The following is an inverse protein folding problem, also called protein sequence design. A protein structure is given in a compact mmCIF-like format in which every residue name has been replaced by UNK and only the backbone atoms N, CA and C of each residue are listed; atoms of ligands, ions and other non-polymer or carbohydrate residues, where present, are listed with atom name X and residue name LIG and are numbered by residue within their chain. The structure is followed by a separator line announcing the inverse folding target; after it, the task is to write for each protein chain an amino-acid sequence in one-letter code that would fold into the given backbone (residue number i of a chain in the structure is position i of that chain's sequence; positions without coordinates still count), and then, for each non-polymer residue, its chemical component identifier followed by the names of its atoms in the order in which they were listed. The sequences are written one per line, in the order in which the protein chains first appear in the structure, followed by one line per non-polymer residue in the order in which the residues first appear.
data_IF_765726905258
#
_entry.id   IF_765726905258
#
_cell.length_a   1.000
_cell.length_b   1.000
_cell.length_c   1.000
_cell.angle_alpha   90.00
_cell.angle_beta   90.00
_cell.angle_gamma   90.00
#
_symmetry.space_group_name_H-M   'P 1'
#
loop_
_entity.id
_entity.type
_entity.pdbx_description
1 polymer ?
#
# COMPACT_ATOMS: atom_id res chain seq x y z
N UNK A 1 10.02 5.80 -34.03
CA UNK A 1 9.59 4.44 -33.51
C UNK A 1 9.50 3.85 -32.38
N UNK A 2 8.23 4.81 -31.55
CA UNK A 2 7.73 5.78 -30.31
C UNK A 2 5.98 4.76 -30.31
N UNK A 3 5.69 4.21 -31.65
CA UNK A 3 4.46 4.07 -32.08
C UNK A 3 3.97 2.89 -31.98
N UNK A 4 5.13 1.93 -31.98
CA UNK A 4 5.00 0.22 -32.26
C UNK A 4 4.90 -0.62 -30.45
N UNK A 5 5.53 0.88 -29.67
CA UNK A 5 5.56 0.29 -28.01
C UNK A 5 4.47 0.12 -27.37
N UNK A 6 3.60 1.53 -27.31
CA UNK A 6 2.37 1.87 -26.81
C UNK A 6 1.36 0.93 -27.51
N UNK A 7 1.35 0.44 -28.84
CA UNK A 7 0.06 -0.47 -29.33
C UNK A 7 0.31 -1.74 -28.99
N UNK A 8 1.86 -2.34 -28.10
CA UNK A 8 1.82 -3.84 -27.87
C UNK A 8 1.60 -3.88 -26.58
N UNK A 9 1.81 -2.82 -25.56
CA UNK A 9 1.96 -2.91 -24.30
C UNK A 9 0.76 -2.74 -23.47
N UNK A 10 0.28 -4.14 -23.32
CA UNK A 10 -0.96 -4.38 -22.89
C UNK A 10 -1.03 -3.81 -21.82
N UNK A 11 -1.26 -2.42 -21.26
CA UNK A 11 -1.37 -1.55 -19.70
C UNK A 11 -2.23 -2.50 -18.72
N UNK A 12 -2.03 -3.10 -17.90
CA UNK A 12 -2.39 -3.93 -16.70
C UNK A 12 -2.25 -3.23 -15.71
N UNK A 13 -4.28 -2.86 -15.75
CA UNK A 13 -4.12 -1.52 -14.28
C UNK A 13 -3.57 -1.55 -13.00
N UNK A 14 -2.69 -1.39 -12.62
CA UNK A 14 -1.73 -1.72 -11.18
C UNK A 14 -3.06 -2.14 -9.95
N UNK A 15 -2.70 -3.17 -9.46
CA UNK A 15 -4.10 -3.27 -7.85
C UNK A 15 -3.67 -2.25 -7.33
N UNK A 16 -4.23 -1.26 -6.72
CA UNK A 16 -4.37 0.00 -5.97
C UNK A 16 -4.76 -0.67 -4.59
N UNK A 17 -3.81 0.07 -3.39
CA UNK A 17 -4.16 0.21 -1.74
C UNK A 17 -3.64 1.11 -1.31
N UNK A 18 -4.66 1.85 -1.13
CA UNK A 18 -4.55 3.18 -0.29
C UNK A 18 -4.53 3.30 1.51
N UNK A 19 -3.44 4.28 2.41
CA UNK A 19 -3.52 4.29 3.77
C UNK A 19 -3.99 5.14 3.75
N UNK A 20 -5.11 5.13 4.56
CA UNK A 20 -5.74 6.34 5.52
C UNK A 20 -5.54 6.47 6.77
N UNK A 21 -4.90 8.02 7.52
CA UNK A 21 -4.44 7.99 8.79
C UNK A 21 -5.43 7.54 9.42
N UNK A 22 -7.06 7.44 8.91
CA UNK A 22 -8.08 7.16 9.83
C UNK A 22 -8.21 5.59 9.84
N UNK A 23 -8.37 4.99 8.69
CA UNK A 23 -8.70 4.09 8.58
C UNK A 23 -8.13 2.65 7.73
N UNK A 24 -6.91 2.68 8.50
CA UNK A 24 -6.01 2.28 8.00
C UNK A 24 -6.00 1.74 6.19
N UNK A 25 -5.49 0.63 5.98
CA UNK A 25 -5.29 0.10 4.33
C UNK A 25 -7.16 0.12 4.12
N UNK A 26 -6.85 0.46 2.65
CA UNK A 26 -8.64 0.53 2.27
C UNK A 26 -8.31 -0.05 0.48
N UNK A 27 -9.32 -0.70 0.07
CA UNK A 27 -9.23 -0.94 -1.28
C UNK A 27 -9.47 0.64 -1.99
N UNK A 28 -9.28 0.72 -3.02
CA UNK A 28 -9.70 1.97 -3.91
C UNK A 28 -11.17 2.20 -4.28
N UNK A 29 -11.64 1.34 -4.26
CA UNK A 29 -13.02 1.76 -4.50
C UNK A 29 -13.53 1.89 -3.12
N UNK A 30 -13.50 1.82 -1.92
CA UNK A 30 -13.85 1.86 -1.08
C UNK A 30 -14.29 3.66 -1.02
N UNK A 31 -15.92 3.67 -0.85
CA UNK A 31 -16.46 5.10 -0.22
C UNK A 31 -15.64 5.58 1.11
N UNK A 32 -15.26 6.59 1.15
CA UNK A 32 -14.75 7.33 2.74
C UNK A 32 -15.94 8.10 2.97
N UNK A 33 -16.47 8.65 3.84
CA UNK A 33 -16.92 9.83 4.47
C UNK A 33 -15.96 11.17 4.80
N UNK A 34 -16.23 12.10 4.49
CA UNK A 34 -15.23 13.62 4.89
C UNK A 34 -14.73 13.25 6.37
N UNK A 35 -13.49 13.32 6.43
CA UNK A 35 -13.19 13.44 7.68
C UNK A 35 -11.60 14.18 7.88
N UNK A 36 -10.88 14.81 8.76
CA UNK A 36 -9.89 15.45 8.75
C UNK A 36 -9.20 14.73 10.16
N UNK A 37 -7.73 13.81 9.40
CA UNK A 37 -6.90 13.56 10.49
C UNK A 37 -5.90 13.03 9.62
N UNK A 38 -4.57 14.29 10.13
CA UNK A 38 -3.45 13.57 9.37
C UNK A 38 -2.50 12.74 9.83
N UNK A 39 -1.52 11.95 9.01
CA UNK A 39 -0.90 11.38 9.29
C UNK A 39 0.36 11.91 9.77
N UNK A 40 0.25 12.57 11.24
CA UNK A 40 1.63 12.74 11.76
C UNK A 40 2.69 11.88 12.25
N UNK A 41 3.81 12.23 12.90
CA UNK A 41 4.26 10.87 13.09
C UNK A 41 4.22 10.27 14.30
N UNK A 42 3.29 10.68 15.07
CA UNK A 42 3.10 9.88 16.60
C UNK A 42 1.88 8.98 15.86
N UNK A 43 1.08 9.56 14.93
CA UNK A 43 -0.21 9.07 14.31
C UNK A 43 0.48 7.58 13.96
N UNK A 44 1.76 8.07 12.89
CA UNK A 44 2.31 6.98 12.08
C UNK A 44 2.69 5.75 13.01
N UNK A 45 3.51 6.09 14.06
CA UNK A 45 3.53 5.02 15.38
C UNK A 45 3.10 4.37 15.88
N UNK A 46 1.98 5.17 16.28
CA UNK A 46 0.69 4.37 16.75
C UNK A 46 -0.01 3.48 15.74
N UNK A 47 -0.20 3.67 14.66
CA UNK A 47 -0.51 2.39 13.75
C UNK A 47 0.31 1.61 13.39
N UNK A 48 1.67 1.78 13.37
CA UNK A 48 3.20 1.03 13.26
C UNK A 48 2.63 -0.12 14.70
N UNK A 49 2.64 0.38 16.01
CA UNK A 49 2.09 -0.55 17.20
C UNK A 49 0.81 -1.11 16.64
N UNK A 50 -0.19 -0.93 16.68
CA UNK A 50 -1.31 -1.65 16.34
C UNK A 50 -1.34 -1.85 15.05
N UNK A 51 -0.66 -2.14 14.70
CA UNK A 51 -0.70 -2.27 12.48
C UNK A 51 -1.69 -3.79 11.87
N UNK A 52 -1.74 -4.92 13.21
CA UNK A 52 -2.72 -5.70 12.54
C UNK A 52 -3.88 -5.68 12.21
N UNK A 53 -4.44 -4.41 13.23
CA UNK A 53 -5.88 -3.62 13.57
C UNK A 53 -6.39 -2.54 12.04
N UNK A 54 -4.87 -2.03 11.60
CA UNK A 54 -5.31 -0.81 10.25
C UNK A 54 -4.79 -2.08 8.94
N UNK A 55 -4.46 -3.09 9.10
CA UNK A 55 -4.24 -4.35 7.99
C UNK A 55 -5.01 -5.36 7.76
N UNK A 56 -6.10 -4.99 8.00
CA UNK A 56 -7.24 -5.96 7.66
C UNK A 56 -7.66 -6.73 6.50
N UNK A 57 -7.31 -5.79 5.60
CA UNK A 57 -7.90 -6.14 4.03
C UNK A 57 -6.53 -7.12 3.27
N UNK A 58 -7.18 -7.82 2.20
CA UNK A 58 -6.66 -8.99 1.80
C UNK A 58 -5.87 -8.17 0.24
N UNK A 59 -4.64 -8.12 0.20
CA UNK A 59 -3.49 -7.28 -0.35
C UNK A 59 -3.91 -8.53 -1.95
N UNK A 60 -3.48 -7.93 -3.06
CA UNK A 60 -3.76 -8.37 -4.39
C UNK A 60 -2.58 -10.03 -3.92
N UNK A 61 -2.95 -11.39 -4.50
CA UNK A 61 -1.80 -11.97 -4.57
C UNK A 61 -0.87 -11.64 -5.59
N UNK A 62 0.15 -12.53 -5.72
CA UNK A 62 1.42 -12.70 -7.19
C UNK A 62 1.86 -11.74 -7.32
N UNK A 63 1.85 -10.67 -6.15
CA UNK A 63 2.57 -9.22 -6.59
C UNK A 63 4.39 -9.52 -6.71
N UNK A 64 4.61 -8.86 -7.71
CA UNK A 64 6.09 -8.80 -7.88
C UNK A 64 6.92 -7.38 -7.81
N UNK A 65 6.54 -6.68 -7.45
CA UNK A 65 6.77 -5.28 -7.76
C UNK A 65 5.88 -4.23 -6.32
N UNK A 66 6.06 -3.59 -5.53
CA UNK A 66 4.90 -2.61 -5.07
C UNK A 66 5.84 -1.26 -4.78
N UNK A 67 4.95 0.03 -5.00
CA UNK A 67 5.29 1.19 -5.34
C UNK A 67 4.73 1.87 -4.31
N UNK A 68 5.54 2.78 -3.51
CA UNK A 68 5.39 3.11 -2.09
C UNK A 68 5.08 4.12 -2.51
N UNK A 69 3.64 5.39 -2.75
CA UNK A 69 3.17 6.89 -3.26
C UNK A 69 2.57 6.73 -1.84
N UNK A 70 3.82 8.00 -1.22
CA UNK A 70 3.33 8.44 -0.32
C UNK A 70 4.27 9.53 0.33
N UNK A 71 4.05 10.36 1.05
CA UNK A 71 4.85 11.39 1.99
C UNK A 71 5.76 10.53 3.13
N UNK A 72 6.70 10.89 3.69
CA UNK A 72 7.78 10.20 4.60
C UNK A 72 6.51 9.28 5.19
N UNK A 73 6.03 10.08 6.43
CA UNK A 73 4.83 9.50 7.12
C UNK A 73 4.41 7.95 6.97
N UNK A 74 3.58 8.69 5.67
CA UNK A 74 3.02 7.37 4.98
C UNK A 74 4.10 6.34 4.51
N UNK A 75 5.07 6.78 3.80
CA UNK A 75 5.88 5.40 3.56
C UNK A 75 6.29 4.43 4.82
N UNK A 76 6.36 5.15 6.36
CA UNK A 76 7.19 4.59 6.89
C UNK A 76 5.96 3.25 7.49
N UNK A 77 5.03 3.85 7.32
CA UNK A 77 3.83 2.81 7.69
C UNK A 77 3.49 1.90 6.51
N UNK A 78 3.51 1.59 5.49
CA UNK A 78 3.63 1.31 4.33
C UNK A 78 4.40 0.17 4.02
N UNK A 79 5.97 0.61 4.65
CA UNK A 79 7.27 -0.33 4.77
C UNK A 79 6.66 -1.24 6.00
N UNK A 80 6.22 -0.52 7.03
CA UNK A 80 5.89 -1.97 8.43
C UNK A 80 4.64 -2.68 8.11
N UNK A 81 4.00 -2.45 7.06
CA UNK A 81 2.97 -3.23 6.90
C UNK A 81 3.31 -4.53 5.63
N UNK A 82 4.35 -3.88 4.61
CA UNK A 82 4.74 -4.69 4.28
C UNK A 82 5.84 -6.04 4.09
N UNK A 83 7.13 -5.22 5.70
CA UNK A 83 7.65 -6.21 6.45
C UNK A 83 6.78 -7.42 7.31
N UNK A 84 5.97 -6.43 7.64
CA UNK A 84 5.06 -7.79 8.48
C UNK A 84 4.24 -8.63 8.04
N UNK A 85 3.86 -8.51 6.37
CA UNK A 85 3.25 -9.46 5.88
C UNK A 85 4.19 -10.36 5.00
N UNK A 86 5.11 -10.00 4.76
CA UNK A 86 6.64 -11.34 4.37
C UNK A 86 6.91 -11.99 5.62
N UNK A 87 7.05 -11.28 6.85
CA UNK A 87 6.71 -11.99 8.20
C UNK A 87 5.91 -13.45 8.38
N UNK A 88 4.62 -13.05 7.79
CA UNK A 88 3.43 -13.95 7.91
C UNK A 88 3.44 -14.70 6.57
N UNK A 89 4.29 -14.76 5.39
CA UNK A 89 4.46 -15.28 4.37
C UNK A 89 3.29 -15.35 3.04
N UNK A 90 2.69 -14.10 3.43
CA UNK A 90 1.83 -13.64 2.56
C UNK A 90 2.08 -12.59 1.37
N UNK A 91 3.55 -12.30 1.36
CA UNK A 91 4.39 -11.46 0.34
C UNK A 91 5.85 -12.40 0.16
N UNK A 92 5.85 -12.91 -1.17
CA UNK A 92 7.27 -13.46 -1.54
C UNK A 92 8.90 -12.21 -0.88
N UNK A 93 9.60 -13.00 -0.27
CA UNK A 93 10.59 -12.45 0.44
C UNK A 93 11.54 -11.68 -0.97
N UNK A 94 11.43 -11.86 -1.96
CA UNK A 94 12.43 -11.41 -3.38
C UNK A 94 10.94 -9.99 -4.26
N UNK A 95 10.02 -9.69 -3.68
CA UNK A 95 9.20 -8.17 -3.38
C UNK A 95 10.06 -7.23 -3.62
N UNK A 96 10.03 -6.67 -4.96
CA UNK A 96 10.47 -5.30 -5.61
C UNK A 96 9.96 -3.84 -4.82
N UNK A 97 10.39 -3.16 -4.14
CA UNK A 97 9.96 -1.86 -3.27
C UNK A 97 10.27 -0.69 -3.69
N UNK A 98 9.47 0.11 -4.62
CA UNK A 98 10.10 1.40 -5.21
C UNK A 98 9.38 2.25 -4.63
#
# INVERSE_FOLDING_TARGET
MYSTFRANVTATRPAIVILSAKHGFIEADRVIEPYEQRMTEARANEMIAELPGFDSIEWPAGVRSILLAGGKTYRKVMLAAVERRKALGLLDSNIVIE
#
